data_IF_743443257431
#
_entry.id   IF_743443257431
#
_cell.length_a   1.000
_cell.length_b   1.000
_cell.length_c   1.000
_cell.angle_alpha   90.00
_cell.angle_beta   90.00
_cell.angle_gamma   90.00
#
_symmetry.space_group_name_H-M   'P 1'
#
loop_
_entity.id
_entity.type
_entity.pdbx_description
1 polymer ?
#
# COMPACT_ATOMS: atom_id res chain seq x y z
N UNK A 1 4.80 -9.64 -7.57
CA UNK A 1 3.49 -10.59 -7.27
C UNK A 1 2.04 -10.29 -7.60
N UNK A 2 1.22 -10.79 -7.40
CA UNK A 2 0.09 -10.88 -7.69
C UNK A 2 -0.51 -10.98 -6.18
N UNK A 3 -1.26 -9.55 -5.88
CA UNK A 3 -2.00 -9.42 -4.58
C UNK A 3 -3.41 -10.62 -4.70
N UNK A 4 -3.63 -10.62 -3.73
CA UNK A 4 -4.85 -11.72 -3.55
C UNK A 4 -6.01 -10.83 -3.26
N UNK A 5 -7.85 -11.50 -3.80
CA UNK A 5 -8.58 -10.66 -4.12
C UNK A 5 -9.06 -10.21 -2.68
N UNK A 6 -9.44 -8.76 -2.81
CA UNK A 6 -9.98 -8.45 -1.17
C UNK A 6 -11.40 -8.79 -0.96
N UNK A 7 -11.82 -9.57 0.54
CA UNK A 7 -12.22 -10.22 0.95
C UNK A 7 -13.48 -8.74 2.03
N UNK A 8 -13.67 -9.58 2.97
CA UNK A 8 -14.58 -8.38 3.26
C UNK A 8 -13.99 -7.79 4.98
N UNK A 9 -13.93 -6.48 4.62
CA UNK A 9 -13.00 -6.52 5.63
C UNK A 9 -13.19 -6.04 7.45
N UNK A 10 -14.75 -6.24 7.54
CA UNK A 10 -14.99 -6.37 8.66
C UNK A 10 -15.26 -7.84 9.15
N UNK A 11 -14.84 -8.69 8.79
CA UNK A 11 -15.11 -10.37 9.35
C UNK A 11 -13.45 -10.88 9.26
N UNK A 12 -12.60 -10.35 8.37
CA UNK A 12 -11.43 -10.89 7.99
C UNK A 12 -9.93 -10.06 8.33
N UNK A 13 -9.82 -8.67 8.80
CA UNK A 13 -9.49 -7.97 8.97
C UNK A 13 -8.63 -8.43 10.28
N UNK A 14 -7.13 -8.62 10.40
CA UNK A 14 -6.36 -8.89 11.55
C UNK A 14 -6.38 -7.58 12.19
N UNK A 15 -6.17 -6.34 11.60
CA UNK A 15 -6.10 -5.28 12.42
C UNK A 15 -7.52 -5.42 13.21
N UNK A 16 -8.94 -5.15 12.97
CA UNK A 16 -9.93 -5.06 13.43
C UNK A 16 -9.64 -6.51 14.54
N UNK A 17 -9.36 -7.62 14.73
CA UNK A 17 -9.60 -8.52 15.13
C UNK A 17 -8.67 -8.92 16.29
N UNK A 18 -7.72 -7.86 15.56
CA UNK A 18 -6.68 -8.05 17.24
C UNK A 18 -6.90 -7.22 18.16
N UNK A 19 -6.92 -7.68 19.44
CA UNK A 19 -7.35 -6.57 20.06
C UNK A 19 -6.05 -5.85 21.52
N UNK A 20 -6.05 -4.70 21.04
CA UNK A 20 -4.77 -4.06 21.36
C UNK A 20 -4.98 -3.38 22.48
N UNK A 21 -5.81 -3.29 23.44
CA UNK A 21 -6.34 -2.42 24.28
C UNK A 21 -5.46 -2.26 25.18
N UNK A 22 -4.98 -3.48 26.20
CA UNK A 22 -3.98 -3.76 27.17
C UNK A 22 -2.66 -3.59 26.50
N UNK A 23 -2.19 -3.35 25.31
CA UNK A 23 -0.64 -3.29 25.32
C UNK A 23 -0.40 -1.68 25.11
N UNK A 24 0.86 -1.30 25.90
CA UNK A 24 1.55 0.49 25.42
C UNK A 24 2.41 0.02 24.82
N UNK A 25 2.50 1.13 23.98
CA UNK A 25 3.32 1.43 22.92
C UNK A 25 5.04 0.57 23.20
N UNK A 26 5.54 -0.09 24.39
CA UNK A 26 6.66 -0.44 24.63
C UNK A 26 6.65 -2.02 24.13
N UNK A 27 5.30 -2.70 23.92
CA UNK A 27 4.81 -4.08 24.61
C UNK A 27 4.30 -4.57 23.07
N UNK A 28 4.85 -3.65 21.78
CA UNK A 28 4.11 -3.96 20.80
C UNK A 28 4.59 -5.25 19.88
N UNK A 29 5.39 -5.88 20.72
CA UNK A 29 6.26 -6.97 19.99
C UNK A 29 5.54 -8.32 20.39
N UNK A 30 4.46 -7.95 21.81
CA UNK A 30 3.93 -8.77 22.24
C UNK A 30 2.35 -9.01 21.48
N UNK A 31 2.07 -8.70 20.82
CA UNK A 31 0.61 -8.48 20.40
C UNK A 31 0.97 -9.05 19.21
N UNK A 32 -0.49 -10.65 19.61
CA UNK A 32 -0.22 -12.00 18.90
C UNK A 32 -1.55 -11.53 17.90
N UNK A 33 -0.97 -11.17 16.70
CA UNK A 33 -1.42 -11.00 15.35
C UNK A 33 -2.17 -12.45 14.69
N UNK A 34 -3.81 -12.54 14.89
CA UNK A 34 -4.27 -13.97 14.21
C UNK A 34 -3.82 -14.64 13.00
N UNK A 35 -3.74 -15.83 11.97
CA UNK A 35 -3.16 -15.78 10.72
C UNK A 35 -4.34 -15.77 10.37
N UNK A 36 -4.57 -14.80 9.14
CA UNK A 36 -6.15 -14.65 8.49
C UNK A 36 -5.86 -14.47 7.28
N UNK A 37 -6.70 -14.76 6.31
CA UNK A 37 -6.39 -15.22 4.79
C UNK A 37 -6.20 -13.43 4.67
N UNK A 38 -6.44 -12.48 5.20
CA UNK A 38 -6.11 -10.92 4.79
C UNK A 38 -4.87 -10.27 4.82
N UNK A 39 -4.01 -10.96 5.63
CA UNK A 39 -2.52 -10.97 6.52
C UNK A 39 -1.36 -11.40 5.40
N UNK A 40 -1.95 -12.27 4.31
CA UNK A 40 -1.64 -13.52 4.12
C UNK A 40 -0.49 -12.91 2.72
N UNK A 41 0.72 -13.32 2.49
CA UNK A 41 1.90 -12.56 1.77
C UNK A 41 0.85 -12.61 0.31
N UNK A 42 1.33 -12.16 -0.74
CA UNK A 42 0.92 -11.97 -2.37
C UNK A 42 1.72 -12.87 -2.86
N UNK A 43 0.92 -14.14 -3.88
CA UNK A 43 0.97 -14.54 -4.38
C UNK A 43 2.04 -14.53 -5.66
N UNK A 44 3.17 -15.48 -6.01
CA UNK A 44 4.31 -15.15 -6.40
C UNK A 44 3.64 -15.41 -8.19
N UNK A 45 4.10 -14.43 -8.82
CA UNK A 45 3.95 -14.81 -10.38
C UNK A 45 4.33 -15.99 -10.53
N UNK A 46 3.63 -16.78 -11.60
CA UNK A 46 3.83 -17.90 -12.89
C UNK A 46 3.84 -17.79 -14.01
N UNK A 47 4.69 -18.65 -15.01
CA UNK A 47 5.07 -17.95 -16.13
C UNK A 47 3.53 -18.77 -17.21
N UNK A 48 2.39 -19.37 -16.32
CA UNK A 48 2.17 -19.97 -17.06
C UNK A 48 0.43 -19.56 -16.04
N UNK A 49 -0.06 -19.28 -14.95
CA UNK A 49 -1.11 -18.64 -14.33
C UNK A 49 -0.95 -17.46 -14.34
N UNK A 50 0.17 -16.82 -13.81
CA UNK A 50 -0.12 -15.59 -13.32
C UNK A 50 1.32 -14.50 -13.76
N UNK A 51 0.98 -14.53 -15.31
CA UNK A 51 2.06 -14.37 -15.72
C UNK A 51 2.18 -12.55 -15.44
N UNK A 52 3.52 -12.03 -15.25
CA UNK A 52 3.97 -10.22 -15.16
C UNK A 52 2.98 -9.56 -16.18
N UNK A 53 2.27 -8.60 -15.59
CA UNK A 53 1.61 -8.02 -17.07
C UNK A 53 2.88 -6.86 -17.95
N UNK A 54 2.85 -6.90 -19.18
CA UNK A 54 3.64 -6.41 -19.70
C UNK A 54 3.17 -4.56 -19.49
N UNK A 55 4.10 -3.57 -19.42
CA UNK A 55 4.41 -2.53 -19.27
C UNK A 55 3.13 -1.42 -20.28
N UNK A 56 2.80 -0.30 -20.36
CA UNK A 56 2.04 0.17 -20.98
C UNK A 56 3.08 1.08 -22.21
N UNK A 57 2.53 1.02 -23.49
CA UNK A 57 2.84 1.16 -24.74
C UNK A 57 3.33 2.72 -23.82
N UNK A 58 5.27 3.00 -24.42
CA UNK A 58 5.67 4.51 -24.27
C UNK A 58 5.99 4.44 -22.33
N UNK A 59 5.84 3.22 -21.09
CA UNK A 59 6.76 3.83 -20.36
C UNK A 59 8.06 3.40 -20.57
N UNK A 60 9.16 4.54 -20.59
CA UNK A 60 10.21 4.21 -20.61
C UNK A 60 10.53 3.89 -19.75
N UNK A 61 11.52 2.45 -19.24
CA UNK A 61 12.40 2.28 -18.38
C UNK A 61 13.32 2.92 -17.83
N UNK A 62 13.37 3.81 -16.43
CA UNK A 62 13.88 4.46 -15.92
C UNK A 62 14.56 3.44 -14.94
N UNK A 63 15.53 2.84 -15.59
CA UNK A 63 16.57 1.90 -14.62
C UNK A 63 17.46 2.84 -13.68
N UNK A 64 16.48 3.10 -12.45
CA UNK A 64 16.73 3.94 -11.00
C UNK A 64 17.79 2.74 -10.09
N UNK A 65 18.90 2.59 -10.88
CA UNK A 65 19.94 2.00 -10.14
C UNK A 65 20.51 2.99 -9.01
N UNK A 66 19.83 3.03 -7.99
CA UNK A 66 20.01 4.23 -7.15
C UNK A 66 20.86 3.71 -6.10
N UNK A 67 22.10 3.77 -6.58
CA UNK A 67 23.03 4.02 -5.34
C UNK A 67 23.12 5.19 -5.38
N UNK A 68 22.45 5.48 -4.27
CA UNK A 68 22.11 7.11 -3.62
C UNK A 68 23.34 6.99 -2.22
N UNK A 69 24.60 7.05 -3.33
CA UNK A 69 25.77 7.51 -2.02
C UNK A 69 24.64 9.47 -1.60
N UNK A 70 24.31 9.28 -0.32
CA UNK A 70 23.68 10.47 0.24
C UNK A 70 24.69 11.77 0.13
N UNK A 71 24.74 12.79 -0.38
CA UNK A 71 25.31 13.81 -0.27
C UNK A 71 24.55 14.66 0.96
N UNK A 72 25.74 15.28 1.30
CA UNK A 72 25.09 15.92 2.29
C UNK A 72 24.54 16.59 2.77
N UNK A 73 23.79 17.13 4.21
CA UNK A 73 23.01 18.49 4.02
C UNK A 73 23.32 19.45 4.03
N UNK A 74 22.60 20.21 2.78
CA UNK A 74 22.60 21.64 2.56
C UNK A 74 21.04 22.35 2.59
N UNK A 75 20.88 22.74 3.85
CA UNK A 75 19.23 23.62 3.97
C UNK A 75 18.84 24.72 2.63
N UNK A 76 18.10 24.69 1.95
CA UNK A 76 17.57 25.10 1.27
C UNK A 76 16.07 24.66 0.93
N UNK A 77 15.16 25.36 2.22
CA UNK A 77 13.44 25.50 2.45
C UNK A 77 12.97 26.02 0.88
N UNK A 78 12.95 25.20 0.06
CA UNK A 78 11.99 25.60 -0.96
C UNK A 78 10.66 25.33 -1.02
N UNK A 79 9.98 26.26 -0.51
CA UNK A 79 8.32 26.51 -0.02
C UNK A 79 7.75 26.08 -0.94
N UNK A 80 7.11 24.72 -0.76
CA UNK A 80 6.25 23.82 -1.26
C UNK A 80 4.74 24.82 -2.04
N UNK A 81 4.86 24.96 -3.24
CA UNK A 81 3.22 25.42 -3.62
C UNK A 81 2.54 24.83 -3.30
N UNK A 82 1.81 25.46 -2.67
CA UNK A 82 0.23 25.08 -2.46
C UNK A 82 -0.50 24.76 -3.64
N UNK A 83 -0.83 23.85 -4.13
CA UNK A 83 -2.06 23.96 -5.57
C UNK A 83 -3.22 23.53 -4.25
N UNK A 84 -3.34 25.16 -4.73
CA UNK A 84 -5.18 25.77 -4.44
C UNK A 84 -5.89 24.96 -3.07
N UNK A 85 -5.71 25.23 -1.61
CA UNK A 85 -6.73 25.08 -0.73
C UNK A 85 -8.31 25.18 -1.48
N UNK A 86 -9.17 24.25 -1.20
CA UNK A 86 -9.28 23.79 0.04
C UNK A 86 -10.65 22.94 0.01
N UNK A 87 -10.75 21.41 -0.02
CA UNK A 87 -11.01 20.22 -0.14
C UNK A 87 -9.93 19.57 -0.09
N UNK A 88 -9.90 18.30 1.20
CA UNK A 88 -9.37 16.80 1.35
C UNK A 88 -10.42 16.48 -0.13
N UNK A 89 -9.80 15.68 -0.81
CA UNK A 89 -10.55 15.17 -1.91
C UNK A 89 -10.82 13.62 -0.97
N UNK A 90 -12.15 14.09 -0.79
CA UNK A 90 -13.43 12.68 -0.01
C UNK A 90 -13.81 11.54 -0.64
N UNK A 91 -12.66 10.39 -0.97
CA UNK A 91 -13.08 9.33 -1.75
C UNK A 91 -14.17 8.95 -0.60
N UNK A 92 -15.56 9.17 -1.02
CA UNK A 92 -16.65 8.58 -0.54
C UNK A 92 -17.00 7.24 -1.00
N UNK A 93 -17.34 6.13 -0.12
CA UNK A 93 -17.39 5.33 -0.55
C UNK A 93 -18.20 4.08 -1.77
N UNK A 94 -19.25 5.68 -1.89
CA UNK A 94 -20.28 5.77 -3.09
C UNK A 94 -19.64 5.97 -4.63
N UNK A 95 -18.45 5.87 -4.60
CA UNK A 95 -17.95 6.02 -6.10
C UNK A 95 -17.10 5.38 -6.64
N UNK A 96 -17.13 4.41 -6.14
CA UNK A 96 -16.74 3.11 -6.87
C UNK A 96 -17.69 2.49 -8.05
N UNK A 97 -17.55 3.69 -9.09
CA UNK A 97 -18.41 2.80 -10.24
C UNK A 97 -17.48 1.95 -10.74
N UNK A 98 -17.81 0.58 -10.21
CA UNK A 98 -17.25 -0.95 -11.09
C UNK A 98 -18.30 -0.34 -12.33
N UNK A 99 -17.61 -0.19 -13.33
CA UNK A 99 -18.23 -0.36 -14.48
C UNK A 99 -17.72 -1.76 -15.28
N UNK A 100 -18.81 -2.42 -14.94
CA UNK A 100 -19.51 -3.49 -15.28
C UNK A 100 -19.40 -3.43 -16.52
N UNK A 101 -18.87 -4.06 -17.83
CA UNK A 101 -18.81 -4.92 -19.01
C UNK A 101 -20.14 -5.14 -19.07
#
# INVERSE_FOLDING_TARGET
>A
MVWREQRDHHTVCYVLMTNTKDFSSNQKDKILYPDVPSAIKPVPHDAKLLPIPDPPDGAEESDVDSQSELPVDDDDDKEYCEIALGQPHLINQSSVIWSVI
#
